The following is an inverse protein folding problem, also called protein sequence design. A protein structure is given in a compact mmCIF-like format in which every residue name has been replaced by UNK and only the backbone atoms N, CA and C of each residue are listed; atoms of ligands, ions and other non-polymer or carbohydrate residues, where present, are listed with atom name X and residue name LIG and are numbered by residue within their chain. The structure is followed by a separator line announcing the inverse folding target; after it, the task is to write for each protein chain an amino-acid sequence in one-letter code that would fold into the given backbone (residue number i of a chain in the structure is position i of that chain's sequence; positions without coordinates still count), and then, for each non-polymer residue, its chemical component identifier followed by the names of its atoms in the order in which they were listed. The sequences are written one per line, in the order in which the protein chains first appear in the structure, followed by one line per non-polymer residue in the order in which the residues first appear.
data_IF_435159310898
#
_entry.id   IF_435159310898
#
_cell.length_a   1.000
_cell.length_b   1.000
_cell.length_c   1.000
_cell.angle_alpha   90.00
_cell.angle_beta   90.00
_cell.angle_gamma   90.00
#
_symmetry.space_group_name_H-M   'P 1'
#
loop_
_entity.id
_entity.type
_entity.pdbx_description
1 polymer ?
#
# COMPACT_ATOMS: atom_id res chain seq x y z
N UNK A 1 -33.31 -2.23 -23.24
CA UNK A 1 -33.63 -3.53 -22.91
C UNK A 1 -33.70 -3.97 -25.26
N UNK A 2 -32.97 -5.27 -24.69
CA UNK A 2 -33.07 -5.82 -26.42
C UNK A 2 -33.98 -6.94 -26.63
N UNK A 3 -34.81 -6.84 -27.71
CA UNK A 3 -35.76 -8.06 -27.86
C UNK A 3 -35.20 -8.92 -29.13
N UNK A 4 -35.41 -10.02 -29.22
CA UNK A 4 -35.28 -11.04 -30.22
C UNK A 4 -36.38 -11.47 -30.64
N UNK A 5 -36.52 -11.72 -32.62
CA UNK A 5 -37.77 -12.96 -32.37
C UNK A 5 -37.00 -13.87 -32.48
N UNK A 6 -37.81 -15.42 -32.51
CA UNK A 6 -37.96 -16.53 -33.06
C UNK A 6 -38.40 -16.71 -34.07
N UNK A 7 -37.90 -17.58 -34.92
CA UNK A 7 -39.12 -18.26 -36.19
C UNK A 7 -40.19 -18.67 -36.32
N UNK A 8 -40.95 -18.40 -34.87
CA UNK A 8 -42.03 -18.58 -34.63
C UNK A 8 -42.85 -17.22 -34.01
N UNK A 9 -42.22 -16.37 -34.34
CA UNK A 9 -42.70 -14.57 -34.06
C UNK A 9 -43.24 -14.62 -32.77
N UNK A 10 -42.44 -15.42 -31.42
CA UNK A 10 -42.46 -14.66 -30.44
C UNK A 10 -41.29 -13.82 -30.13
N UNK A 11 -41.65 -12.85 -29.22
CA UNK A 11 -40.35 -11.92 -28.97
C UNK A 11 -40.30 -12.20 -27.52
N UNK A 12 -38.88 -12.60 -27.87
CA UNK A 12 -37.92 -13.17 -26.26
C UNK A 12 -37.31 -11.92 -26.14
N UNK A 13 -36.75 -11.75 -25.00
CA UNK A 13 -36.14 -10.50 -23.85
C UNK A 13 -34.92 -11.01 -23.66
N UNK A 14 -33.84 -10.89 -24.22
CA UNK A 14 -32.52 -11.17 -24.28
C UNK A 14 -31.65 -10.68 -23.69
N UNK A 15 -31.60 -9.08 -23.05
CA UNK A 15 -30.76 -8.46 -22.51
C UNK A 15 -31.25 -6.91 -21.69
N UNK A 16 -31.44 -6.56 -20.76
CA UNK A 16 -31.72 -5.79 -19.39
C UNK A 16 -30.54 -4.84 -19.42
N UNK A 17 -30.57 -3.53 -19.58
CA UNK A 17 -29.43 -2.89 -18.46
C UNK A 17 -30.58 -1.78 -17.76
N UNK A 18 -30.57 -1.88 -16.44
CA UNK A 18 -31.03 -0.92 -15.30
C UNK A 18 -29.77 -0.01 -14.99
N UNK A 19 -30.18 1.19 -15.01
CA UNK A 19 -29.31 2.14 -14.69
C UNK A 19 -29.86 3.09 -13.33
N UNK A 20 -29.14 2.57 -12.05
CA UNK A 20 -29.50 2.91 -10.54
C UNK A 20 -28.69 4.18 -10.21
N UNK A 21 -29.73 4.83 -10.06
CA UNK A 21 -28.81 6.56 -9.73
C UNK A 21 -28.96 6.58 -8.51
N UNK A 22 -28.46 6.66 -6.79
CA UNK A 22 -28.63 6.88 -6.03
C UNK A 22 -27.91 8.09 -5.63
N UNK A 23 -29.02 8.55 -4.62
CA UNK A 23 -28.82 10.13 -4.00
C UNK A 23 -28.07 10.36 -2.82
N UNK A 24 -27.59 9.19 -2.41
CA UNK A 24 -26.60 9.04 -1.53
C UNK A 24 -25.35 10.20 -2.03
N UNK A 25 -24.42 10.66 -0.80
CA UNK A 25 -23.29 10.93 -1.11
C UNK A 25 -22.34 10.11 -1.47
N UNK A 26 -21.99 9.57 -2.86
CA UNK A 26 -21.17 8.90 -3.81
C UNK A 26 -19.26 9.81 -3.58
N UNK A 27 -19.54 10.76 -3.26
CA UNK A 27 -17.92 11.37 -2.92
C UNK A 27 -17.04 10.60 -2.20
N UNK A 28 -17.46 10.09 -1.14
CA UNK A 28 -16.71 9.00 -0.46
C UNK A 28 -16.78 7.87 -1.14
N UNK A 29 -15.46 6.89 -1.23
CA UNK A 29 -14.85 5.79 -1.91
C UNK A 29 -15.93 5.05 -0.91
N UNK A 30 -15.68 5.10 0.06
CA UNK A 30 -15.93 3.71 1.12
C UNK A 30 -17.67 3.61 0.67
N UNK A 31 -18.33 4.77 0.69
CA UNK A 31 -20.02 4.33 0.38
C UNK A 31 -20.07 3.70 -0.68
N UNK A 32 -19.33 4.13 -1.77
CA UNK A 32 -19.51 3.29 -3.24
C UNK A 32 -19.79 2.08 -3.12
N UNK A 33 -18.40 1.45 -2.95
CA UNK A 33 -17.87 0.14 -2.04
C UNK A 33 -19.54 -0.56 -1.58
N UNK A 34 -19.83 0.35 -0.39
CA UNK A 34 -21.25 -0.29 0.34
C UNK A 34 -22.08 -0.23 -0.58
N UNK A 35 -22.34 0.42 -1.23
CA UNK A 35 -23.15 0.19 -2.51
C UNK A 35 -23.31 -0.88 -3.04
N UNK A 36 -22.11 -1.01 -3.91
CA UNK A 36 -21.66 -2.10 -5.08
C UNK A 36 -21.76 -3.38 -4.18
N UNK A 37 -21.32 -3.27 -3.20
CA UNK A 37 -21.43 -4.64 -2.45
C UNK A 37 -23.58 -5.46 -2.28
N UNK A 38 -23.78 -4.46 -1.62
CA UNK A 38 -25.37 -4.18 -1.99
C UNK A 38 -25.42 -4.64 -2.74
N UNK A 39 -25.22 -3.97 -3.94
CA UNK A 39 -25.87 -4.52 -5.62
C UNK A 39 -25.31 -5.64 -5.94
N UNK A 40 -24.20 -6.51 -5.63
CA UNK A 40 -23.79 -7.76 -6.39
C UNK A 40 -24.98 -8.87 -5.16
N UNK A 41 -24.78 -8.00 -3.55
CA UNK A 41 -25.46 -8.95 -2.87
C UNK A 41 -26.94 -9.78 -3.47
N UNK A 42 -27.43 -8.41 -4.11
CA UNK A 42 -28.51 -8.53 -4.45
C UNK A 42 -28.70 -9.14 -5.66
N UNK A 43 -27.46 -8.90 -6.85
CA UNK A 43 -27.80 -9.78 -7.80
C UNK A 43 -27.07 -11.38 -7.61
N UNK A 44 -26.53 -11.94 -6.60
CA UNK A 44 -26.41 -13.30 -6.14
C UNK A 44 -27.45 -14.10 -5.81
N UNK A 45 -28.50 -12.98 -5.40
CA UNK A 45 -29.72 -13.71 -4.89
C UNK A 45 -30.67 -14.43 -5.81
N UNK A 46 -30.58 -13.52 -7.15
CA UNK A 46 -30.65 -14.66 -8.26
C UNK A 46 -30.08 -15.07 -9.34
N UNK A 47 -29.78 -16.08 -9.25
CA UNK A 47 -28.47 -16.45 -9.80
C UNK A 47 -29.28 -16.85 -10.87
N UNK A 48 -30.41 -17.87 -10.84
CA UNK A 48 -31.26 -18.03 -12.70
C UNK A 48 -31.47 -16.87 -13.86
N UNK A 49 -30.78 -15.67 -13.12
CA UNK A 49 -30.64 -15.04 -14.65
C UNK A 49 -29.06 -14.19 -14.95
N UNK A 50 -28.24 -14.79 -14.75
CA UNK A 50 -27.00 -14.29 -14.97
C UNK A 50 -26.80 -12.87 -14.86
N UNK A 51 -27.20 -11.97 -13.83
CA UNK A 51 -27.00 -10.73 -13.69
C UNK A 51 -25.81 -10.23 -13.12
N UNK A 52 -25.22 -9.85 -13.86
CA UNK A 52 -23.73 -8.62 -13.58
C UNK A 52 -24.13 -7.60 -13.42
N UNK A 53 -23.28 -6.82 -12.09
CA UNK A 53 -23.28 -5.89 -11.89
C UNK A 53 -22.03 -5.05 -12.39
N UNK A 54 -22.08 -4.07 -13.72
CA UNK A 54 -21.29 -3.33 -14.37
C UNK A 54 -21.21 -1.91 -14.00
N UNK A 55 -19.71 -1.64 -13.40
CA UNK A 55 -19.80 -0.22 -13.26
C UNK A 55 -18.22 0.22 -13.30
N UNK A 56 -18.28 0.99 -13.84
CA UNK A 56 -16.76 1.87 -14.59
C UNK A 56 -15.59 1.94 -13.80
N UNK A 57 -16.64 2.27 -12.60
CA UNK A 57 -15.65 2.40 -10.80
C UNK A 57 -15.23 1.17 -10.04
N UNK A 58 -16.30 0.13 -10.45
CA UNK A 58 -16.09 -1.37 -9.87
C UNK A 58 -14.73 -1.25 -9.72
N UNK A 59 -13.55 -1.49 -10.37
CA UNK A 59 -12.50 -2.13 -10.20
C UNK A 59 -11.72 -1.64 -9.44
N UNK A 60 -11.96 -0.02 -9.40
CA UNK A 60 -10.62 0.43 -8.40
C UNK A 60 -11.60 0.71 -7.27
N UNK A 61 -13.12 0.49 -7.20
CA UNK A 61 -13.43 0.30 -5.51
C UNK A 61 -13.08 -1.11 -4.88
N UNK A 62 -12.98 -2.54 -5.92
CA UNK A 62 -12.58 -3.63 -5.57
C UNK A 62 -11.01 -3.83 -5.02
N UNK A 63 -10.12 -2.85 -5.88
CA UNK A 63 -8.63 -2.70 -5.15
C UNK A 63 -8.86 -2.26 -4.02
N UNK A 64 -9.84 -0.79 -3.61
CA UNK A 64 -9.50 -0.29 -2.22
C UNK A 64 -9.90 -1.07 -1.22
N UNK A 65 -10.75 -1.77 -1.36
CA UNK A 65 -11.66 -2.88 -0.75
C UNK A 65 -10.38 -4.24 0.18
N UNK A 66 -9.29 -3.99 -0.80
CA UNK A 66 -8.62 -5.45 -0.34
C UNK A 66 -7.49 -4.62 -0.19
N UNK A 67 -6.99 -3.17 -0.14
CA UNK A 67 -5.87 -2.40 -0.15
C UNK A 67 -5.85 -2.21 1.20
N UNK A 68 -6.31 -2.71 2.54
CA UNK A 68 -5.91 -2.99 3.84
C UNK A 68 -5.24 -3.64 4.20
N UNK A 69 -6.25 -5.22 3.86
CA UNK A 69 -5.70 -6.25 3.92
C UNK A 69 -4.02 -7.11 3.31
N UNK A 70 -4.15 -6.50 2.12
CA UNK A 70 -2.70 -6.07 1.42
C UNK A 70 -1.48 -5.79 1.99
N UNK A 71 -1.69 -4.62 2.53
CA UNK A 71 -1.17 -3.70 3.14
C UNK A 71 -0.31 -4.35 4.86
N UNK A 72 -1.82 -4.95 5.20
CA UNK A 72 -0.63 -5.78 6.78
C UNK A 72 0.16 -6.55 6.02
N UNK A 73 -0.64 -7.86 4.92
CA UNK A 73 0.22 -8.66 4.84
C UNK A 73 1.59 -8.55 4.32
N UNK A 74 1.29 -7.47 3.33
CA UNK A 74 2.92 -7.28 3.14
C UNK A 74 3.89 -6.87 3.63
N UNK A 75 3.08 -5.76 4.85
CA UNK A 75 4.23 -5.39 6.30
C UNK A 75 4.72 -6.78 6.96
N UNK A 76 3.92 -7.68 7.00
CA UNK A 76 4.27 -8.49 7.87
C UNK A 76 5.85 -9.55 7.22
N UNK A 77 5.63 -9.39 5.63
CA UNK A 77 6.39 -10.70 5.03
C UNK A 77 7.77 -9.29 5.13
N UNK A 78 7.58 -7.96 4.87
CA UNK A 78 8.64 -6.90 5.01
C UNK A 78 9.39 -7.10 6.07
N UNK A 79 8.80 -6.90 7.27
CA UNK A 79 9.49 -7.41 8.63
C UNK A 79 10.14 -8.66 9.09
N UNK A 80 9.49 -10.03 8.79
CA UNK A 80 10.13 -10.60 8.44
C UNK A 80 11.25 -10.88 7.82
N UNK A 81 10.76 -10.70 6.17
CA UNK A 81 12.43 -10.63 5.26
C UNK A 81 13.46 -9.79 6.04
N UNK A 82 13.13 -8.54 6.39
CA UNK A 82 14.16 -7.91 7.26
C UNK A 82 14.80 -8.07 8.17
N UNK A 83 14.21 -8.81 9.08
CA UNK A 83 14.64 -10.00 10.58
C UNK A 83 15.77 -11.13 9.99
N UNK A 84 15.13 -11.62 8.79
CA UNK A 84 16.07 -12.60 8.24
C UNK A 84 17.20 -12.37 7.64
N UNK A 85 17.61 -10.94 7.05
CA UNK A 85 18.99 -9.89 6.50
C UNK A 85 19.53 -10.04 7.59
N UNK A 86 19.02 -9.69 8.46
CA UNK A 86 19.74 -9.07 10.00
C UNK A 86 20.75 -9.91 10.21
N UNK A 87 19.49 -10.96 10.18
CA UNK A 87 20.25 -12.19 10.85
C UNK A 87 21.50 -12.83 10.47
N UNK A 88 21.37 -12.85 8.78
CA UNK A 88 22.44 -13.08 8.05
C UNK A 88 23.38 -12.04 7.64
N UNK A 89 23.51 -11.22 7.78
CA UNK A 89 24.31 -9.72 7.97
C UNK A 89 25.51 -9.80 9.18
N UNK A 90 24.68 -9.95 10.39
CA UNK A 90 24.76 -9.57 11.68
C UNK A 90 25.10 -10.61 12.66
N UNK A 91 26.95 -11.57 12.64
CA UNK A 91 26.71 -12.92 13.51
C UNK A 91 26.60 -12.55 14.97
N UNK A 92 26.07 -11.48 15.37
CA UNK A 92 25.59 -11.07 17.17
C UNK A 92 24.21 -10.88 17.38
N UNK A 93 23.80 -12.32 17.66
CA UNK A 93 22.06 -12.31 18.25
C UNK A 93 21.48 -10.97 18.48
N UNK A 94 22.66 -10.46 20.13
CA UNK A 94 21.87 -9.25 20.65
C UNK A 94 22.14 -7.99 19.70
N UNK A 95 22.42 -7.84 18.53
CA UNK A 95 22.62 -6.34 17.78
C UNK A 95 21.20 -6.71 16.66
N UNK A 96 21.05 -8.24 16.50
CA UNK A 96 19.89 -8.69 15.65
C UNK A 96 18.44 -8.51 16.31
N UNK A 97 18.47 -8.13 17.79
CA UNK A 97 17.47 -8.02 18.27
C UNK A 97 16.78 -6.82 18.26
N UNK A 98 18.49 -5.94 19.07
CA UNK A 98 17.76 -4.49 18.84
C UNK A 98 17.42 -3.86 17.48
N UNK A 99 18.48 -3.97 16.73
CA UNK A 99 17.85 -3.74 15.15
C UNK A 99 16.20 -4.42 14.71
N UNK A 100 15.74 -5.14 14.90
CA UNK A 100 14.02 -5.63 14.04
C UNK A 100 13.28 -4.87 15.61
N UNK A 101 13.39 -4.81 16.63
CA UNK A 101 12.83 -3.95 17.76
C UNK A 101 12.69 -2.59 16.99
N UNK A 102 13.85 -1.85 16.60
CA UNK A 102 14.14 -0.46 15.99
C UNK A 102 13.18 -0.58 14.64
N UNK A 103 12.93 -1.45 13.78
CA UNK A 103 12.39 -1.68 12.73
C UNK A 103 10.95 -1.51 12.84
N UNK A 104 10.56 -2.82 14.18
CA UNK A 104 8.94 -2.47 14.50
C UNK A 104 8.60 -1.23 15.13
N UNK A 105 9.31 -0.65 15.78
CA UNK A 105 8.94 0.96 16.29
C UNK A 105 8.92 1.95 15.00
N UNK A 106 9.64 1.68 13.99
CA UNK A 106 9.43 2.66 13.05
C UNK A 106 8.28 2.27 12.31
N UNK A 107 7.82 1.16 12.19
CA UNK A 107 6.80 0.51 11.75
C UNK A 107 5.74 1.36 12.17
N UNK A 108 5.37 0.74 13.03
CA UNK A 108 4.63 1.29 14.27
C UNK A 108 3.96 2.93 14.32
N UNK A 109 5.35 3.34 14.53
CA UNK A 109 5.70 5.08 14.50
C UNK A 109 4.70 6.03 12.86
N UNK A 110 5.32 4.82 11.93
CA UNK A 110 4.63 5.53 10.56
C UNK A 110 3.21 5.16 10.33
N UNK A 111 2.62 3.98 11.02
CA UNK A 111 1.07 3.62 10.60
C UNK A 111 0.29 4.12 11.76
N UNK A 112 0.84 5.30 13.20
CA UNK A 112 0.56 5.84 13.63
C UNK A 112 0.35 7.03 13.66
N UNK A 113 1.44 7.61 12.88
CA UNK A 113 1.59 9.19 12.11
C UNK A 113 0.22 8.94 10.87
N UNK A 114 -0.23 8.25 10.16
CA UNK A 114 -0.96 7.87 9.03
C UNK A 114 -2.39 7.83 9.78
N UNK A 115 -2.11 7.24 11.13
CA UNK A 115 -4.03 6.96 11.39
C UNK A 115 -3.88 8.10 12.50
N UNK A 116 -3.49 8.98 12.79
CA UNK A 116 -3.43 10.23 13.87
C UNK A 116 -3.76 11.40 12.48
N UNK A 117 -3.26 11.66 11.22
CA UNK A 117 -3.43 12.38 10.36
C UNK A 117 -4.39 11.76 9.32
N UNK A 118 -5.52 10.76 9.33
CA UNK A 118 -6.80 10.62 9.33
C UNK A 118 -6.27 10.46 7.88
N UNK A 119 -5.16 9.71 6.94
CA UNK A 119 -5.04 9.93 5.48
C UNK A 119 -5.82 8.46 4.73
N UNK A 120 -6.23 8.48 4.02
CA UNK A 120 -7.28 7.23 3.16
C UNK A 120 -5.96 6.59 2.84
N UNK A 121 -6.17 5.18 2.80
CA UNK A 121 -4.95 3.92 2.54
C UNK A 121 -5.09 4.16 1.09
N UNK A 122 -4.50 4.67 0.22
CA UNK A 122 -4.29 4.86 -1.11
C UNK A 122 -3.37 3.69 -1.65
N UNK A 123 -3.36 2.59 -2.81
CA UNK A 123 -1.91 2.54 -3.28
C UNK A 123 -0.71 3.17 -3.01
N UNK A 124 -0.76 4.40 -3.73
CA UNK A 124 -0.10 5.65 -3.35
C UNK A 124 0.83 5.14 -2.71
N UNK A 125 -0.05 5.81 -0.84
CA UNK A 125 -0.07 5.64 -0.02
C UNK A 125 1.17 4.95 0.41
N UNK A 126 -0.04 3.33 0.24
CA UNK A 126 1.06 2.25 0.35
C UNK A 126 1.92 2.30 -0.22
N UNK A 127 2.96 2.23 -1.22
CA UNK A 127 4.09 2.75 -2.11
C UNK A 127 4.78 3.14 -1.61
N UNK A 128 4.28 4.24 -1.23
CA UNK A 128 5.28 5.23 -0.33
C UNK A 128 5.91 4.97 1.54
N UNK A 129 5.04 3.75 1.64
CA UNK A 129 5.30 3.34 2.80
C UNK A 129 6.05 1.55 2.91
N UNK A 130 6.11 1.32 1.75
CA UNK A 130 6.85 0.33 1.43
C UNK A 130 8.12 0.64 1.54
N UNK A 131 8.51 1.89 0.36
CA UNK A 131 9.58 2.19 0.28
C UNK A 131 10.19 3.52 1.59
N UNK A 132 9.17 3.74 2.34
CA UNK A 132 9.77 3.65 3.06
C UNK A 132 10.58 2.84 4.36
N UNK A 133 10.13 1.70 4.66
CA UNK A 133 10.54 0.63 5.43
C UNK A 133 11.88 0.21 4.74
N UNK A 134 11.95 0.09 3.37
CA UNK A 134 12.93 0.10 2.61
C UNK A 134 14.27 0.46 3.00
N UNK A 135 13.73 1.92 2.84
CA UNK A 135 14.70 2.71 3.16
C UNK A 135 15.51 2.78 4.61
N UNK A 136 14.36 2.38 5.47
CA UNK A 136 15.26 2.59 7.09
C UNK A 136 15.73 1.37 7.47
N UNK A 137 15.60 -0.04 6.62
CA UNK A 137 16.58 -0.54 6.80
C UNK A 137 18.01 -0.93 5.59
N UNK A 138 18.03 -0.54 4.69
CA UNK A 138 19.04 -0.08 3.77
C UNK A 138 20.31 0.65 4.74
N UNK A 139 19.48 1.88 5.37
CA UNK A 139 20.93 2.33 6.02
C UNK A 139 21.43 2.13 6.91
N UNK A 140 21.16 1.37 8.24
CA UNK A 140 21.94 0.26 9.15
C UNK A 140 22.74 -0.93 8.47
N UNK A 141 22.14 -1.48 7.28
CA UNK A 141 22.72 -2.59 6.83
C UNK A 141 23.97 -2.22 5.89
N UNK A 142 24.03 -1.15 5.27
CA UNK A 142 25.11 -0.74 4.82
C UNK A 142 25.81 -0.13 5.70
N UNK A 143 25.84 0.59 6.83
CA UNK A 143 26.57 1.10 7.73
C UNK A 143 27.40 -0.35 8.45
N UNK A 144 26.83 -1.40 8.88
CA UNK A 144 27.03 -1.97 9.26
C UNK A 144 27.97 -2.68 8.41
N UNK A 145 27.73 -3.06 7.43
CA UNK A 145 28.37 -3.45 6.28
C UNK A 145 29.54 -3.28 6.27
N UNK A 146 29.99 -1.48 6.08
CA UNK A 146 30.85 -0.74 6.06
C UNK A 146 31.75 -0.87 6.99
N UNK A 147 31.28 -0.81 8.60
CA UNK A 147 31.97 -1.10 10.02
C UNK A 147 32.76 -2.25 9.95
N UNK A 148 31.98 -3.06 9.50
CA UNK A 148 32.47 -4.75 9.50
C UNK A 148 33.93 -4.72 8.38
N UNK A 149 33.67 -4.02 7.63
CA UNK A 149 34.71 -4.07 6.66
C UNK A 149 35.64 -3.12 6.66
N UNK A 150 35.90 -2.21 7.19
CA UNK A 150 36.96 -1.03 7.79
C UNK A 150 38.02 -1.28 9.00
N UNK A 151 37.58 -2.62 9.40
CA UNK A 151 38.33 -3.27 10.52
C UNK A 151 39.23 -2.00 11.36
N UNK A 152 39.02 -1.35 11.75
CA UNK A 152 39.59 -0.27 12.21
C UNK A 152 39.57 -0.44 13.84
N UNK A 153 40.87 -0.40 14.55
CA UNK A 153 40.86 -0.32 16.20
C UNK A 153 39.62 0.50 17.22
N UNK A 154 39.22 1.28 16.71
CA UNK A 154 38.44 1.89 17.28
C UNK A 154 36.62 2.14 16.90
N UNK A 155 35.94 1.53 17.55
CA UNK A 155 34.25 2.04 17.18
C UNK A 155 33.60 2.99 16.64
N UNK A 156 34.11 4.43 17.47
CA UNK A 156 34.01 5.90 17.07
C UNK A 156 34.50 6.15 15.48
N UNK A 157 35.55 6.18 15.70
CA UNK A 157 36.64 6.80 14.51
C UNK A 157 35.81 5.99 13.06
N UNK A 158 35.75 4.66 13.41
CA UNK A 158 34.91 3.88 12.29
C UNK A 158 33.74 4.44 11.74
N UNK A 159 32.91 4.43 12.94
CA UNK A 159 31.09 5.33 12.91
C UNK A 159 31.30 6.37 12.16
N UNK A 160 32.35 7.14 12.90
CA UNK A 160 32.43 8.88 11.80
C UNK A 160 32.87 8.70 10.76
N UNK A 161 33.85 7.82 10.04
CA UNK A 161 34.57 7.79 8.89
C UNK A 161 33.09 7.08 8.01
N UNK A 162 32.45 6.57 8.32
CA UNK A 162 31.28 5.47 7.74
C UNK A 162 30.29 6.43 7.33
N UNK A 163 29.94 7.47 8.77
CA UNK A 163 28.84 8.40 8.31
C UNK A 163 29.17 9.74 7.15
N UNK A 164 30.32 9.95 7.69
CA UNK A 164 30.95 10.90 6.54
C UNK A 164 31.05 10.40 4.92
N UNK A 165 31.29 9.02 4.58
CA UNK A 165 31.13 8.98 3.49
C UNK A 165 29.92 8.50 2.73
N UNK A 166 28.62 7.93 3.57
CA UNK A 166 27.22 7.51 3.37
C UNK A 166 26.34 8.43 3.78
N UNK A 167 26.79 9.10 4.44
CA UNK A 167 25.71 10.10 5.00
C UNK A 167 24.48 11.03 3.79
N UNK A 168 26.09 11.62 3.03
CA UNK A 168 25.87 12.62 2.24
C UNK A 168 24.60 12.13 0.79
N UNK A 169 25.22 10.58 0.40
CA UNK A 169 23.92 9.54 -0.62
C UNK A 169 22.85 9.71 0.22
N UNK A 170 22.85 9.16 1.48
CA UNK A 170 21.49 8.86 2.21
C UNK A 170 20.69 9.63 2.66
N UNK A 171 21.10 11.09 3.06
CA UNK A 171 20.66 12.20 3.21
C UNK A 171 19.79 12.63 1.30
N UNK A 172 20.25 12.57 0.84
CA UNK A 172 20.56 13.18 -0.88
C UNK A 172 18.86 12.09 -1.08
N UNK A 173 18.87 10.73 -1.09
CA UNK A 173 18.50 9.90 -1.39
C UNK A 173 16.66 10.03 -0.51
N UNK A 174 16.84 10.20 0.51
CA UNK A 174 15.70 11.05 1.46
C UNK A 174 15.11 12.12 1.02
N UNK A 175 15.85 13.26 0.41
CA UNK A 175 15.09 14.07 0.41
C UNK A 175 14.60 14.28 -1.11
N UNK A 176 15.21 13.59 -2.30
CA UNK A 176 14.67 13.19 -3.06
C UNK A 176 12.93 12.83 -3.22
N UNK A 177 13.13 11.67 -1.97
CA UNK A 177 11.67 11.19 -1.97
C UNK A 177 11.08 11.67 -1.10
N UNK A 178 11.46 12.47 -0.38
CA UNK A 178 9.96 13.59 -0.08
C UNK A 178 9.82 14.54 -0.63
N UNK A 179 10.81 15.31 -1.70
CA UNK A 179 10.36 15.93 -2.42
C UNK A 179 9.25 15.19 -3.25
N UNK A 180 9.70 14.54 -4.11
CA UNK A 180 8.63 12.81 -4.71
C UNK A 180 7.63 12.92 -4.53
N UNK A 181 7.36 12.74 -2.83
CA UNK A 181 6.00 12.57 -2.23
C UNK A 181 5.37 14.18 -2.13
N UNK A 182 6.33 14.74 -1.40
CA UNK A 182 5.58 16.20 -1.25
C UNK A 182 4.63 16.86 -3.15
N UNK A 183 5.43 16.60 -4.03
CA UNK A 183 4.93 17.10 -5.13
C UNK A 183 3.81 16.24 -5.46
N UNK A 184 3.11 15.31 -5.01
CA UNK A 184 2.27 14.59 -5.11
C UNK A 184 0.99 15.43 -4.03
N UNK A 185 1.28 16.01 -3.07
CA UNK A 185 0.12 16.79 -2.27
C UNK A 185 0.22 18.10 -3.04
N UNK A 186 0.69 18.70 -4.12
CA UNK A 186 0.94 20.12 -4.98
C UNK A 186 0.21 19.82 -6.12
N UNK A 187 0.22 18.38 -6.74
CA UNK A 187 -1.06 18.11 -7.60
C UNK A 187 -2.28 17.84 -7.67
N UNK A 188 -2.91 18.78 -7.75
CA UNK A 188 -4.32 18.18 -7.82
C UNK A 188 -4.97 16.92 -7.77
N UNK A 189 -5.01 16.07 -6.93
CA UNK A 189 -5.52 14.50 -7.26
C UNK A 189 -7.26 14.86 -6.77
N UNK A 190 -8.14 14.86 -7.96
CA UNK A 190 -9.20 15.38 -8.07
C UNK A 190 -10.57 13.63 -7.33
N UNK A 191 -9.36 13.43 -6.04
CA UNK A 191 -9.61 11.83 -6.11
C UNK A 191 -9.78 12.21 -3.93
N UNK A 192 -9.61 13.07 -3.62
CA UNK A 192 -9.72 14.05 -2.09
C UNK A 192 -11.09 14.80 -2.13
N UNK A 193 -12.47 14.80 -2.23
CA UNK A 193 -13.62 15.22 -1.63
C UNK A 193 -14.53 14.62 -1.83
#
# INVERSE_FOLDING_TARGET
MQFDSDENGMEYLKSYFFKISSRADLRKWSNRAKLLNQLRNVADQYPEHEVYVFDDDAKFLDIIGTLLYQTIQSSIFIVLFMMFVCFLFIPNCIAVIIATFSIISIFIGVFGILSIWGVDLDPIVMSGLIMSIGFSVDIPTHVIYHFFKAGKETTEASLQHCLGAIGFPVLQAALSTLLCVSSLIFSPLHMGH
#
